data_IF_746830605119
#
_entry.id   IF_746830605119
#
_cell.length_a   1.000
_cell.length_b   1.000
_cell.length_c   1.000
_cell.angle_alpha   90.00
_cell.angle_beta   90.00
_cell.angle_gamma   90.00
#
_symmetry.space_group_name_H-M   'P 1'
#
loop_
_entity.id
_entity.type
_entity.pdbx_description
1 polymer ?
#
# COMPACT_ATOMS: atom_id res chain seq x y z
N UNK A 1 -20.41 -30.92 13.48
CA UNK A 1 -20.96 -29.74 13.80
C UNK A 1 -21.69 -29.24 14.75
N UNK A 2 -21.84 -28.76 15.75
CA UNK A 2 -22.79 -28.11 16.63
C UNK A 2 -23.39 -27.23 16.14
N UNK A 3 -25.00 -27.30 16.44
CA UNK A 3 -25.56 -26.37 15.32
C UNK A 3 -25.56 -24.83 15.81
N UNK A 4 -25.34 -23.67 15.30
CA UNK A 4 -25.30 -22.74 15.54
C UNK A 4 -26.71 -21.89 15.64
N UNK A 5 -26.76 -21.72 16.98
CA UNK A 5 -28.45 -20.48 16.61
C UNK A 5 -28.24 -19.47 15.68
N UNK A 6 -29.43 -19.02 15.32
CA UNK A 6 -29.61 -17.92 14.00
C UNK A 6 -28.85 -16.83 14.96
N UNK A 7 -29.00 -15.95 16.08
CA UNK A 7 -28.70 -15.23 16.54
C UNK A 7 -26.96 -15.08 16.68
N UNK A 8 -26.10 -16.45 16.96
CA UNK A 8 -25.20 -16.55 16.99
C UNK A 8 -24.40 -16.46 14.89
N UNK A 9 -25.06 -16.58 14.42
CA UNK A 9 -25.09 -16.63 12.67
C UNK A 9 -25.22 -15.06 12.41
N UNK A 10 -25.56 -14.39 12.92
CA UNK A 10 -25.91 -13.01 12.48
C UNK A 10 -24.95 -12.55 13.00
N UNK A 11 -24.26 -12.35 14.47
CA UNK A 11 -23.29 -11.92 15.18
C UNK A 11 -22.15 -12.41 14.30
N UNK A 12 -21.46 -13.68 13.80
CA UNK A 12 -20.51 -13.98 13.03
C UNK A 12 -20.44 -13.39 11.90
N UNK A 13 -21.76 -13.29 11.12
CA UNK A 13 -22.04 -12.24 9.84
C UNK A 13 -21.46 -10.33 10.50
N UNK A 14 -21.76 -9.98 11.10
CA UNK A 14 -21.83 -8.85 11.56
C UNK A 14 -19.93 -8.50 11.92
N UNK A 15 -19.48 -9.35 12.70
CA UNK A 15 -18.34 -9.44 12.41
C UNK A 15 -17.04 -9.85 11.36
N UNK A 16 -17.72 -10.79 10.58
CA UNK A 16 -16.84 -11.02 9.44
C UNK A 16 -17.37 -9.40 8.32
N UNK A 17 -18.24 -9.01 8.13
CA UNK A 17 -18.28 -8.47 7.95
C UNK A 17 -17.54 -7.06 7.96
N UNK A 18 -17.20 -6.57 9.33
CA UNK A 18 -16.49 -5.45 9.78
C UNK A 18 -14.97 -5.75 9.61
N UNK A 19 -14.95 -6.77 9.93
CA UNK A 19 -13.29 -7.77 9.60
C UNK A 19 -13.02 -7.37 7.80
N UNK A 20 -13.69 -7.79 6.82
CA UNK A 20 -13.72 -7.91 5.54
C UNK A 20 -13.26 -6.35 5.07
N UNK A 21 -14.28 -5.30 5.80
CA UNK A 21 -14.40 -3.87 5.18
C UNK A 21 -12.83 -3.24 6.12
N UNK A 22 -12.51 -3.68 7.09
CA UNK A 22 -11.20 -2.95 7.60
C UNK A 22 -9.87 -3.61 7.29
N UNK A 23 -9.90 -4.95 7.03
CA UNK A 23 -9.26 -6.11 6.70
C UNK A 23 -8.66 -6.65 5.49
N UNK A 24 -10.03 -6.47 4.48
CA UNK A 24 -10.04 -6.97 3.24
C UNK A 24 -9.09 -6.65 1.98
N UNK A 25 -8.58 -5.39 2.14
CA UNK A 25 -7.03 -4.83 1.27
C UNK A 25 -6.27 -5.71 1.72
N UNK A 26 -6.15 -6.33 2.58
CA UNK A 26 -4.97 -7.35 2.74
C UNK A 26 -4.63 -8.79 2.03
N UNK A 27 -6.26 -8.67 2.07
CA UNK A 27 -6.27 -10.42 1.93
C UNK A 27 -5.71 -10.86 0.70
N UNK A 28 -5.47 -10.42 -0.46
CA UNK A 28 -4.72 -10.92 -1.61
C UNK A 28 -2.74 -10.64 -1.85
N UNK A 29 -2.55 -9.73 -0.91
CA UNK A 29 -1.09 -9.23 -0.30
C UNK A 29 -0.30 -10.77 -0.09
N UNK A 30 0.25 -11.03 -0.93
CA UNK A 30 1.21 -11.92 -1.21
C UNK A 30 2.48 -12.20 -0.27
N UNK A 31 3.30 -10.52 -0.18
CA UNK A 31 3.78 -10.66 0.80
C UNK A 31 3.98 -9.00 2.05
N UNK A 32 4.83 -8.61 2.55
CA UNK A 32 4.86 -7.71 3.08
C UNK A 32 5.91 -6.35 2.14
N UNK A 33 4.80 -5.44 1.81
CA UNK A 33 4.95 -4.03 1.03
C UNK A 33 6.61 -3.79 0.98
N UNK A 34 7.24 -3.32 0.14
CA UNK A 34 8.58 -2.79 0.25
C UNK A 34 8.42 -0.91 0.64
N UNK A 35 7.13 -0.45 0.63
CA UNK A 35 6.90 0.68 0.83
C UNK A 35 5.43 1.26 1.42
N UNK A 36 5.12 2.14 2.26
CA UNK A 36 4.04 2.55 2.46
C UNK A 36 3.88 4.15 2.27
N UNK A 37 3.18 4.62 2.01
CA UNK A 37 2.84 6.17 1.47
C UNK A 37 1.65 6.68 2.62
N UNK A 38 1.93 7.12 3.61
CA UNK A 38 1.27 7.64 4.72
C UNK A 38 0.49 9.29 4.53
N UNK A 39 -0.81 9.21 4.52
CA UNK A 39 -0.99 10.86 4.37
C UNK A 39 -0.63 11.93 5.42
N UNK A 40 -1.29 10.88 6.98
CA UNK A 40 -1.39 11.88 8.09
C UNK A 40 -0.73 10.49 8.99
N UNK A 41 1.20 10.93 9.29
CA UNK A 41 1.55 9.95 10.17
C UNK A 41 1.08 9.87 11.63
N UNK A 42 0.41 10.99 11.93
CA UNK A 42 0.26 11.21 13.64
C UNK A 42 -1.08 10.34 13.71
N UNK A 43 -2.36 10.35 13.22
CA UNK A 43 -3.44 9.69 12.35
C UNK A 43 -3.10 8.06 12.96
N UNK A 44 -1.95 7.81 11.69
CA UNK A 44 -1.50 6.44 11.25
C UNK A 44 -0.20 5.79 12.04
N UNK A 45 -0.34 6.42 13.24
CA UNK A 45 0.83 5.62 14.48
C UNK A 45 1.24 4.13 14.35
N UNK A 46 0.40 3.88 14.53
CA UNK A 46 0.13 2.19 14.45
C UNK A 46 0.57 1.51 13.61
N UNK A 47 0.28 2.35 12.34
CA UNK A 47 0.98 1.98 11.13
C UNK A 47 2.57 2.12 11.22
N UNK A 48 2.80 3.36 11.18
CA UNK A 48 4.68 3.75 11.35
C UNK A 48 5.02 3.14 12.41
N UNK A 49 4.41 2.33 13.37
CA UNK A 49 5.17 1.36 14.65
C UNK A 49 5.50 0.05 13.61
N UNK A 50 4.36 -0.28 12.99
CA UNK A 50 4.70 -1.83 12.21
C UNK A 50 5.57 -1.21 11.46
N UNK A 51 5.62 -0.32 10.64
CA UNK A 51 6.37 -0.50 9.19
C UNK A 51 7.71 -0.47 9.85
N UNK A 52 7.97 0.25 11.00
CA UNK A 52 9.49 0.24 11.50
C UNK A 52 10.11 -0.90 12.14
N UNK A 53 8.74 -1.58 12.71
CA UNK A 53 9.29 -3.21 13.45
C UNK A 53 9.66 -4.05 12.19
N UNK A 54 8.67 -3.72 10.92
CA UNK A 54 8.65 -5.18 9.70
C UNK A 54 9.88 -4.39 8.66
N UNK A 55 10.44 -3.17 8.91
CA UNK A 55 11.89 -2.29 8.28
C UNK A 55 11.66 -2.05 6.70
N UNK A 56 10.12 -1.48 7.19
CA UNK A 56 8.98 -0.90 5.66
C UNK A 56 9.45 0.33 5.61
N UNK A 57 10.10 0.78 4.53
CA UNK A 57 10.56 2.31 4.04
C UNK A 57 9.17 2.61 4.23
N UNK A 58 9.30 3.98 4.46
CA UNK A 58 7.40 5.28 4.88
C UNK A 58 7.95 6.70 4.38
N UNK A 59 7.18 6.51 3.36
CA UNK A 59 7.28 8.07 2.95
C UNK A 59 5.82 8.16 3.33
N UNK A 60 5.52 9.85 2.96
CA UNK A 60 4.66 10.15 3.93
C UNK A 60 4.44 11.83 3.81
N UNK A 61 3.53 12.70 3.71
CA UNK A 61 3.11 14.29 4.13
C UNK A 61 3.30 14.06 5.47
N UNK A 62 4.10 15.31 5.62
CA UNK A 62 4.55 15.65 7.38
C UNK A 62 3.80 17.45 7.19
N UNK A 63 3.30 16.98 8.33
CA UNK A 63 2.91 19.07 8.88
C UNK A 63 3.46 19.61 9.58
N UNK A 64 3.59 20.75 10.45
CA UNK A 64 4.13 21.07 11.36
C UNK A 64 4.07 20.24 12.60
N UNK A 65 3.25 19.70 12.51
CA UNK A 65 2.54 18.43 13.84
C UNK A 65 3.50 16.90 13.62
N UNK A 66 3.90 16.69 12.77
CA UNK A 66 4.55 15.34 12.63
C UNK A 66 6.20 15.48 12.87
N UNK A 67 6.67 14.35 13.38
CA UNK A 67 7.91 14.11 13.99
C UNK A 67 8.81 13.59 12.53
N UNK A 68 9.73 13.98 11.97
CA UNK A 68 10.22 14.10 10.63
C UNK A 68 10.88 12.70 10.43
N UNK A 69 11.87 12.49 11.64
CA UNK A 69 12.55 11.61 11.86
C UNK A 69 11.61 9.71 11.88
N UNK A 70 10.41 10.13 11.99
CA UNK A 70 9.29 8.92 11.98
C UNK A 70 9.45 8.35 10.43
N UNK A 71 9.59 9.20 9.50
CA UNK A 71 9.61 8.71 8.07
C UNK A 71 11.02 8.82 7.27
N UNK A 72 10.93 7.77 6.56
CA UNK A 72 12.51 7.80 5.71
C UNK A 72 12.31 8.76 4.33
N UNK A 73 11.21 9.08 3.94
CA UNK A 73 10.94 10.31 2.84
C UNK A 73 10.00 11.23 3.32
N UNK A 74 9.90 12.47 3.68
CA UNK A 74 9.11 13.76 3.96
C UNK A 74 8.46 14.03 2.71
N UNK A 75 7.42 14.19 2.63
CA UNK A 75 6.68 15.28 1.57
C UNK A 75 6.26 16.55 2.51
N UNK A 76 7.19 17.67 2.41
CA UNK A 76 6.30 18.78 3.50
C UNK A 76 5.25 19.72 2.56
N UNK A 77 4.05 19.58 3.39
CA UNK A 77 2.79 19.75 2.62
C UNK A 77 1.72 19.38 4.47
N UNK A 78 0.26 20.57 3.49
CA UNK A 78 -0.19 20.43 4.15
C UNK A 78 -1.31 19.20 4.21
N UNK A 79 -1.77 18.40 4.84
CA UNK A 79 -2.43 17.16 5.30
C UNK A 79 -3.71 17.49 5.59
N UNK A 80 -4.39 18.47 6.05
CA UNK A 80 -5.39 18.49 6.27
C UNK A 80 -6.20 19.24 4.44
N UNK A 81 -5.71 19.78 4.06
CA UNK A 81 -6.60 20.32 2.69
C UNK A 81 -6.17 19.38 1.59
N UNK A 82 -7.44 19.40 1.06
CA UNK A 82 -7.77 18.16 0.18
C UNK A 82 -7.48 18.02 -0.77
N UNK A 83 -7.06 19.58 -1.74
CA UNK A 83 -6.55 19.71 -2.97
C UNK A 83 -5.20 19.55 -2.98
N UNK A 84 -4.08 19.49 -1.99
CA UNK A 84 -2.32 19.55 -1.48
C UNK A 84 -2.71 17.98 -1.81
N UNK A 85 -3.28 17.02 -0.47
CA UNK A 85 -3.33 15.50 -0.48
C UNK A 85 -3.84 15.42 -2.07
N UNK A 86 -4.83 15.64 -2.76
CA UNK A 86 -5.31 14.87 -4.02
C UNK A 86 -3.94 14.78 -5.10
N UNK A 87 -3.38 16.32 -4.92
CA UNK A 87 -2.21 16.40 -5.98
C UNK A 87 -0.91 15.58 -5.57
N UNK A 88 -0.34 15.21 -4.35
CA UNK A 88 0.37 14.36 -3.75
C UNK A 88 0.12 13.09 -4.21
N UNK A 89 -1.16 12.57 -3.89
CA UNK A 89 -1.43 11.22 -4.29
C UNK A 89 -1.66 10.97 -5.51
N UNK A 90 -1.92 11.95 -6.34
CA UNK A 90 -1.90 11.75 -7.60
C UNK A 90 -0.62 11.40 -8.73
N UNK A 91 0.36 12.59 -8.27
CA UNK A 91 1.73 11.91 -8.15
C UNK A 91 2.76 11.10 -7.58
N UNK A 92 2.36 10.43 -6.76
CA UNK A 92 2.98 8.85 -6.39
C UNK A 92 2.03 8.22 -7.29
N UNK A 93 1.00 8.04 -6.95
CA UNK A 93 0.37 7.01 -8.37
C UNK A 93 0.38 7.28 -9.85
N UNK A 94 0.94 8.55 -10.36
CA UNK A 94 1.43 7.97 -11.41
C UNK A 94 3.04 7.57 -11.46
N UNK A 95 3.87 7.63 -10.53
CA UNK A 95 5.00 7.54 -10.00
C UNK A 95 5.22 5.75 -10.38
N UNK A 96 4.32 5.18 -9.56
CA UNK A 96 3.75 3.90 -9.26
C UNK A 96 3.40 3.30 -10.85
N UNK A 97 2.80 3.90 -11.42
CA UNK A 97 1.86 3.41 -12.76
C UNK A 97 3.27 2.89 -13.88
N UNK A 98 3.97 4.63 -13.83
CA UNK A 98 5.27 4.60 -14.68
C UNK A 98 6.41 3.29 -14.61
N UNK A 99 6.32 3.37 -13.05
CA UNK A 99 7.48 2.31 -13.06
C UNK A 99 7.22 0.73 -13.48
N UNK A 100 5.81 0.58 -13.34
CA UNK A 100 5.11 -0.76 -13.05
C UNK A 100 5.44 -0.87 -15.46
N UNK A 101 5.05 0.09 -16.06
CA UNK A 101 4.99 0.41 -17.18
C UNK A 101 6.23 -0.16 -17.54
N UNK A 102 7.46 0.66 -17.05
CA UNK A 102 8.51 0.46 -17.18
C UNK A 102 9.38 -0.84 -17.20
N UNK A 103 8.69 -1.48 -15.84
CA UNK A 103 8.84 -3.26 -15.81
C UNK A 103 8.26 -4.01 -16.73
N UNK A 104 6.81 -3.92 -17.22
CA UNK A 104 6.48 -4.35 -18.44
C UNK A 104 7.28 -4.72 -19.60
N UNK A 105 7.86 -3.17 -20.20
CA UNK A 105 8.23 -3.25 -21.06
C UNK A 105 9.63 -3.89 -21.20
N UNK A 106 10.15 -3.97 -20.41
CA UNK A 106 11.65 -4.58 -19.65
C UNK A 106 11.62 -6.32 -20.18
N UNK A 107 10.37 -6.72 -19.49
CA UNK A 107 9.54 -7.92 -19.59
C UNK A 107 9.60 -8.51 -20.90
N UNK A 108 9.09 -7.58 -21.84
CA UNK A 108 8.62 -7.91 -23.20
C UNK A 108 10.12 -8.27 -23.74
N UNK A 109 10.72 -7.16 -23.85
CA UNK A 109 11.96 -7.19 -24.43
C UNK A 109 12.74 -8.42 -24.20
N UNK A 110 12.70 -8.65 -22.91
CA UNK A 110 13.90 -9.78 -22.48
C UNK A 110 12.93 -11.27 -23.04
N UNK A 111 11.74 -11.40 -23.35
CA UNK A 111 11.20 -12.41 -23.53
C UNK A 111 11.38 -12.05 -25.68
N UNK A 112 11.46 -10.91 -26.16
CA UNK A 112 11.45 -11.11 -27.27
C UNK A 112 12.86 -11.89 -27.87
N UNK A 113 13.89 -11.15 -27.01
CA UNK A 113 15.38 -11.39 -27.08
C UNK A 113 15.68 -12.73 -26.88
N UNK A 114 14.85 -13.55 -26.24
CA UNK A 114 15.00 -14.92 -25.54
C UNK A 114 14.50 -15.96 -26.74
N UNK A 115 13.05 -15.55 -27.65
CA UNK A 115 12.71 -16.27 -28.97
C UNK A 115 13.56 -16.04 -30.02
N UNK A 116 14.16 -14.73 -29.90
CA UNK A 116 15.38 -14.72 -31.14
C UNK A 116 16.82 -15.77 -30.64
N UNK A 117 17.44 -15.72 -29.75
CA UNK A 117 17.98 -16.02 -29.48
C UNK A 117 18.02 -17.96 -29.47
N UNK A 118 16.57 -18.66 -29.01
CA UNK A 118 16.43 -19.89 -29.66
C UNK A 118 16.16 -20.21 -31.06
N UNK A 119 15.49 -19.13 -31.65
CA UNK A 119 15.27 -19.23 -33.33
C UNK A 119 16.39 -19.27 -33.88
N UNK A 120 17.73 -19.07 -33.64
CA UNK A 120 19.08 -19.02 -33.83
C UNK A 120 19.76 -20.29 -33.49
N UNK A 121 18.94 -20.90 -32.73
CA UNK A 121 20.43 -22.12 -32.22
C UNK A 121 19.54 -23.42 -33.23
#
# INVERSE_FOLDING_TARGET
ALPISKKEVIALKKEWEKLEKNLGGIKEMKKIPDAIFIVDPKKERICVQEAHTLGITLIGIADTNCDPEELDYVIPGNDDAIRAVKLIVSKMADAVIEANQGAEALEEVAEEAAVEEEAEA
#
